data_IF_240409443439
#
_entry.id   IF_240409443439
#
_cell.length_a   1.000
_cell.length_b   1.000
_cell.length_c   1.000
_cell.angle_alpha   90.00
_cell.angle_beta   90.00
_cell.angle_gamma   90.00
#
_symmetry.space_group_name_H-M   'P 1'
#
loop_
_entity.id
_entity.type
_entity.pdbx_description
1 polymer ?
#
# COMPACT_ATOMS: atom_id res chain seq x y z
N UNK A 1 6.16 22.18 3.80
CA UNK A 1 6.37 23.19 4.71
C UNK A 1 4.73 22.41 5.47
N UNK A 2 4.89 21.76 7.20
CA UNK A 2 4.00 21.39 7.68
C UNK A 2 3.09 22.62 8.09
N UNK A 3 3.95 23.63 8.17
CA UNK A 3 2.88 25.00 7.98
C UNK A 3 1.65 25.21 6.95
N UNK A 4 1.71 24.50 5.85
CA UNK A 4 0.91 24.39 4.78
C UNK A 4 0.24 22.91 4.77
N UNK A 5 -0.25 22.29 5.74
CA UNK A 5 -0.65 21.28 5.55
C UNK A 5 -2.26 21.37 5.90
N UNK A 6 -3.19 20.56 5.14
CA UNK A 6 -4.51 21.03 5.19
C UNK A 6 -4.56 19.96 6.44
N UNK A 7 -6.12 20.84 7.06
CA UNK A 7 -6.55 20.13 8.51
C UNK A 7 -7.31 18.42 8.61
N UNK A 8 -7.09 18.13 7.67
CA UNK A 8 -7.36 16.88 7.02
C UNK A 8 -6.22 15.80 6.54
N UNK A 9 -4.85 16.37 7.03
CA UNK A 9 -3.68 15.81 6.48
C UNK A 9 -3.02 14.72 8.27
N UNK A 10 -3.14 15.60 8.85
CA UNK A 10 -3.03 14.41 10.05
C UNK A 10 -4.41 13.42 10.59
N UNK A 11 -5.10 13.47 10.16
CA UNK A 11 -6.74 12.70 10.39
C UNK A 11 -6.80 11.31 9.36
N UNK A 12 -7.05 10.21 9.51
CA UNK A 12 -7.65 9.46 9.16
C UNK A 12 -8.96 9.83 8.10
N UNK A 13 -9.20 10.17 7.13
CA UNK A 13 -10.68 11.10 6.19
C UNK A 13 -10.12 10.67 4.64
N UNK A 14 -10.93 9.52 4.92
CA UNK A 14 -11.20 8.85 3.17
C UNK A 14 -12.17 10.20 1.95
N UNK A 15 -12.84 10.61 2.38
CA UNK A 15 -13.53 11.48 1.96
C UNK A 15 -12.86 13.28 1.24
N UNK A 16 -12.30 13.28 2.61
CA UNK A 16 -11.41 14.56 2.07
C UNK A 16 -9.51 14.63 1.18
N UNK A 17 -8.76 13.28 2.01
CA UNK A 17 -7.82 12.78 1.35
C UNK A 17 -7.88 12.23 -0.16
N UNK A 18 -7.00 12.48 -1.45
CA UNK A 18 -6.94 12.58 -2.30
C UNK A 18 -6.30 10.85 -2.60
N UNK A 19 -7.33 9.89 -2.16
CA UNK A 19 -6.61 8.94 -2.35
C UNK A 19 -6.16 7.84 -1.11
N UNK A 20 -5.16 6.83 -0.74
CA UNK A 20 -4.42 5.92 0.27
C UNK A 20 -3.42 6.80 0.56
N UNK A 21 -3.48 6.98 2.29
CA UNK A 21 -2.43 7.75 2.29
C UNK A 21 -1.21 6.57 3.52
N UNK A 22 -0.66 5.90 3.05
CA UNK A 22 0.77 5.08 3.73
C UNK A 22 0.62 5.46 4.95
N UNK A 23 1.06 6.80 5.57
CA UNK A 23 1.58 7.55 6.73
C UNK A 23 0.07 7.29 7.85
N UNK A 24 -0.94 7.06 7.03
CA UNK A 24 -2.25 6.51 8.45
C UNK A 24 -2.05 5.19 9.21
N UNK A 25 -1.57 4.62 8.83
CA UNK A 25 -0.45 3.21 9.46
C UNK A 25 -0.12 3.58 10.72
N UNK A 26 0.35 5.00 10.50
CA UNK A 26 1.56 5.20 11.94
C UNK A 26 0.97 5.90 12.82
N UNK A 27 1.63 6.37 13.88
CA UNK A 27 1.17 7.26 15.23
C UNK A 27 2.45 7.91 14.78
N UNK A 28 2.13 9.63 14.97
CA UNK A 28 3.07 10.49 14.74
C UNK A 28 4.29 10.18 16.06
N UNK A 29 5.48 9.78 15.67
CA UNK A 29 6.75 9.43 16.41
C UNK A 29 7.57 10.92 17.28
N UNK A 30 6.66 11.81 16.22
CA UNK A 30 7.13 13.20 16.45
C UNK A 30 6.74 14.00 17.62
N UNK A 31 5.16 13.69 18.27
CA UNK A 31 4.36 14.36 18.76
C UNK A 31 4.54 13.33 19.95
N UNK A 32 5.35 14.15 21.41
CA UNK A 32 5.15 13.04 22.47
C UNK A 32 4.01 13.14 22.83
N UNK A 33 3.57 12.30 24.02
CA UNK A 33 2.46 12.52 24.33
C UNK A 33 1.12 12.01 23.49
N UNK A 34 1.36 11.88 22.47
CA UNK A 34 0.25 12.05 21.45
C UNK A 34 -0.86 10.58 22.23
N UNK A 35 0.05 9.55 22.21
CA UNK A 35 -1.26 8.38 22.60
C UNK A 35 -1.89 8.82 23.61
N UNK A 36 -1.70 9.64 24.71
CA UNK A 36 -2.55 9.86 25.76
C UNK A 36 -2.96 10.87 25.28
N UNK A 37 -3.24 11.27 24.23
CA UNK A 37 -4.14 12.58 24.30
C UNK A 37 -4.88 11.90 22.92
N UNK A 38 -4.82 10.86 22.23
CA UNK A 38 -5.72 10.12 21.60
C UNK A 38 -6.64 9.19 22.69
N UNK A 39 -6.18 8.77 23.70
CA UNK A 39 -7.02 8.20 24.76
C UNK A 39 -7.81 8.91 25.33
N UNK A 40 -7.00 10.27 25.34
CA UNK A 40 -8.53 11.47 26.14
C UNK A 40 -9.19 11.75 25.21
N UNK A 41 -8.95 11.44 24.02
CA UNK A 41 -9.90 12.24 22.90
C UNK A 41 -10.82 10.92 22.74
N UNK A 42 -10.53 9.19 22.43
CA UNK A 42 -11.48 8.28 22.46
C UNK A 42 -12.39 8.21 23.91
N UNK A 43 -11.62 8.72 24.99
CA UNK A 43 -12.98 9.39 26.54
C UNK A 43 -13.90 10.01 25.72
N UNK A 44 -13.38 11.20 25.32
CA UNK A 44 -14.77 12.48 24.90
C UNK A 44 -15.35 11.61 24.05
N UNK A 45 -14.91 10.57 23.49
CA UNK A 45 -15.81 10.50 22.05
C UNK A 45 -16.65 9.53 23.01
N UNK A 46 -16.42 8.63 24.11
CA UNK A 46 -17.00 7.77 24.57
C UNK A 46 -18.35 7.99 25.09
N UNK A 47 -17.64 10.02 25.63
CA UNK A 47 -19.22 10.29 26.65
C UNK A 47 -19.63 11.11 25.37
N UNK A 48 -19.91 11.32 24.23
CA UNK A 48 -20.57 11.66 22.98
C UNK A 48 -19.95 13.01 22.88
N UNK A 49 -18.98 13.12 22.60
CA UNK A 49 -18.64 14.07 22.35
C UNK A 49 -17.85 14.35 20.71
N UNK A 50 -18.07 15.33 19.79
CA UNK A 50 -17.89 14.84 18.31
C UNK A 50 -16.34 15.38 18.59
N UNK A 51 -15.22 14.40 18.38
CA UNK A 51 -13.49 14.89 18.39
C UNK A 51 -13.16 14.27 16.95
N UNK A 52 -11.64 14.85 16.64
CA UNK A 52 -11.07 14.20 15.76
C UNK A 52 -10.19 13.62 15.84
N UNK A 53 -9.86 12.62 15.56
CA UNK A 53 -8.72 12.45 15.94
C UNK A 53 -7.50 12.32 14.89
N UNK A 54 -6.33 12.76 15.35
CA UNK A 54 -5.29 13.54 14.38
C UNK A 54 -3.97 12.32 14.54
N UNK A 55 -3.55 11.53 14.40
CA UNK A 55 -2.65 10.62 14.67
C UNK A 55 -1.43 10.34 13.40
N UNK A 56 -1.91 11.28 12.35
CA UNK A 56 -1.60 11.02 11.29
C UNK A 56 -0.21 11.69 11.54
N UNK A 57 1.34 11.56 11.09
CA UNK A 57 2.68 12.51 10.62
C UNK A 57 2.51 12.56 9.22
N UNK A 58 3.45 13.43 9.22
CA UNK A 58 3.34 14.30 8.07
C UNK A 58 4.81 14.19 7.08
N UNK A 59 5.50 13.50 7.87
CA UNK A 59 6.54 12.66 7.91
C UNK A 59 6.80 11.86 6.85
N UNK A 60 6.99 11.63 5.54
CA UNK A 60 6.59 10.30 4.44
C UNK A 60 7.86 9.48 4.64
N UNK A 61 8.59 9.58 5.32
CA UNK A 61 9.70 9.35 5.41
C UNK A 61 9.80 7.96 5.74
N UNK A 62 8.60 7.72 7.13
CA UNK A 62 8.04 6.83 7.54
C UNK A 62 7.96 5.34 6.87
N UNK A 63 6.93 5.85 5.49
CA UNK A 63 6.96 4.56 4.68
C UNK A 63 8.04 4.43 3.99
N UNK A 64 8.47 3.50 4.21
CA UNK A 64 10.36 2.83 3.40
C UNK A 64 9.94 2.17 2.30
N UNK A 65 8.48 1.87 2.07
CA UNK A 65 8.34 0.64 0.38
C UNK A 65 6.92 1.35 0.09
N UNK A 66 6.97 1.54 -1.41
CA UNK A 66 5.66 1.00 -1.47
C UNK A 66 5.58 0.21 -2.91
N UNK A 67 4.61 0.27 -3.70
CA UNK A 67 4.15 -1.17 -4.81
C UNK A 67 3.77 -0.31 -5.96
N UNK A 68 3.43 -1.17 -7.28
CA UNK A 68 3.02 -0.78 -8.17
C UNK A 68 3.38 -0.07 -9.13
N UNK A 69 4.73 -0.08 -8.82
CA UNK A 69 6.02 0.54 -10.32
C UNK A 69 5.72 -0.33 -11.55
N UNK A 70 5.62 0.07 -12.24
CA UNK A 70 5.33 -0.97 -13.34
C UNK A 70 6.98 -0.84 -14.30
N UNK A 71 7.46 0.48 -13.87
CA UNK A 71 8.88 0.28 -14.55
C UNK A 71 10.03 0.12 -12.98
N UNK A 72 10.54 -1.23 -13.41
CA UNK A 72 11.86 -1.27 -12.24
C UNK A 72 13.16 -1.32 -12.58
N UNK A 73 14.13 -1.65 -11.69
CA UNK A 73 15.45 -1.16 -12.04
C UNK A 73 15.51 -2.79 -12.41
N UNK A 74 16.51 -3.18 -13.64
CA UNK A 74 16.77 -4.54 -14.03
C UNK A 74 17.40 -5.51 -12.27
N UNK A 75 16.70 -6.79 -12.30
CA UNK A 75 16.76 -7.66 -11.13
C UNK A 75 15.95 -6.93 -9.51
N UNK A 76 15.50 -5.99 -9.66
CA UNK A 76 14.27 -5.64 -8.98
C UNK A 76 13.11 -6.05 -9.48
N UNK A 77 12.79 -7.19 -10.89
CA UNK A 77 11.67 -8.35 -11.26
C UNK A 77 11.09 -8.80 -10.15
N UNK A 78 10.03 -9.17 -10.17
CA UNK A 78 9.08 -10.50 -9.79
C UNK A 78 9.64 -11.73 -10.14
N UNK A 79 9.88 -12.39 -9.49
CA UNK A 79 10.21 -14.21 -10.07
C UNK A 79 9.47 -14.78 -9.78
N UNK A 80 8.81 -15.56 -11.21
CA UNK A 80 8.02 -16.62 -11.36
C UNK A 80 8.91 -18.02 -10.79
N UNK A 81 8.92 -18.74 -9.76
CA UNK A 81 9.83 -20.17 -9.53
C UNK A 81 8.56 -21.16 -9.71
N UNK A 82 8.78 -22.21 -9.88
CA UNK A 82 8.20 -23.38 -10.20
C UNK A 82 9.05 -24.74 -11.31
N UNK A 83 7.80 -25.75 -11.72
CA UNK A 83 8.62 -26.58 -12.36
C UNK A 83 7.33 -26.42 -13.82
N UNK A 84 8.31 -25.70 -14.62
CA UNK A 84 7.73 -24.57 -15.59
C UNK A 84 7.68 -25.63 -16.91
N UNK A 85 7.12 -25.26 -17.97
CA UNK A 85 7.21 -26.06 -19.13
C UNK A 85 8.48 -25.08 -19.67
N UNK A 86 9.08 -25.54 -20.75
CA UNK A 86 10.08 -25.12 -21.55
C UNK A 86 10.08 -24.34 -21.81
N UNK A 87 8.92 -23.33 -22.56
CA UNK A 87 8.22 -22.38 -23.01
C UNK A 87 8.03 -20.97 -22.56
N UNK A 88 8.36 -21.34 -20.68
CA UNK A 88 8.31 -20.48 -19.72
C UNK A 88 8.92 -20.34 -18.77
N UNK A 89 10.53 -21.35 -18.84
CA UNK A 89 11.93 -21.50 -18.72
C UNK A 89 12.71 -20.32 -18.65
N UNK A 90 12.40 -19.18 -19.15
CA UNK A 90 13.29 -18.19 -20.27
C UNK A 90 13.54 -17.21 -19.24
N UNK A 91 14.80 -16.66 -18.91
CA UNK A 91 15.52 -15.71 -17.82
C UNK A 91 14.74 -14.79 -17.34
N UNK A 92 14.12 -14.30 -18.60
CA UNK A 92 13.15 -13.10 -18.31
C UNK A 92 11.84 -13.17 -19.05
N UNK A 93 10.80 -12.79 -18.19
CA UNK A 93 9.45 -13.23 -19.23
C UNK A 93 8.54 -11.96 -18.95
N UNK A 94 7.50 -11.62 -20.34
CA UNK A 94 6.32 -10.57 -19.34
C UNK A 94 5.68 -10.80 -18.19
N UNK A 95 5.32 -9.98 -17.50
CA UNK A 95 4.65 -10.10 -16.59
C UNK A 95 2.54 -11.09 -17.06
N UNK A 96 2.79 -10.52 -18.03
CA UNK A 96 1.30 -10.85 -18.70
C UNK A 96 1.65 -12.91 -18.73
N UNK A 97 2.56 -13.22 -18.95
CA UNK A 97 2.82 -14.78 -19.41
C UNK A 97 2.59 -15.49 -18.41
N UNK A 98 2.14 -14.76 -16.76
CA UNK A 98 2.46 -15.65 -15.37
C UNK A 98 0.85 -16.50 -15.47
N UNK A 99 -0.02 -15.69 -16.32
CA UNK A 99 -1.69 -16.92 -16.52
C UNK A 99 -1.23 -18.13 -17.19
N UNK A 100 -0.80 -17.48 -17.75
CA UNK A 100 -0.39 -18.88 -19.50
C UNK A 100 0.34 -20.23 -18.80
N UNK A 101 1.79 -19.51 -17.98
CA UNK A 101 3.06 -20.09 -17.51
C UNK A 101 2.18 -20.98 -16.11
N UNK A 102 1.14 -20.63 -15.36
CA UNK A 102 0.47 -21.11 -14.44
C UNK A 102 -0.72 -22.62 -15.11
N UNK A 103 -1.09 -22.17 -15.72
CA UNK A 103 -2.28 -23.41 -16.55
C UNK A 103 -1.27 -24.10 -17.22
N UNK A 104 -0.32 -23.93 -17.89
CA UNK A 104 0.34 -24.84 -18.57
C UNK A 104 1.15 -25.76 -17.46
N UNK A 105 1.73 -25.41 -16.65
CA UNK A 105 2.14 -26.14 -15.31
C UNK A 105 1.41 -26.98 -14.96
N UNK A 106 0.10 -26.65 -15.12
CA UNK A 106 -0.87 -27.91 -14.24
C UNK A 106 -1.78 -28.58 -15.47
N UNK A 107 -1.25 -29.17 -16.80
CA UNK A 107 -1.62 -29.70 -17.84
C UNK A 107 -3.04 -28.66 -18.36
N UNK A 108 -3.22 -27.53 -18.34
CA UNK A 108 -4.80 -26.61 -18.32
C UNK A 108 -3.72 -25.65 -20.09
N UNK A 109 -4.66 -25.21 -20.98
CA UNK A 109 -4.08 -24.22 -21.95
C UNK A 109 -5.92 -23.28 -21.45
N UNK A 110 -4.85 -22.01 -21.91
CA UNK A 110 -5.92 -20.56 -21.81
C UNK A 110 -6.59 -20.83 -23.26
N UNK A 111 -8.23 -20.60 -22.45
CA UNK A 111 -8.80 -20.97 -24.11
C UNK A 111 -8.92 -19.28 -24.36
N UNK A 112 -8.55 -19.03 -25.82
CA UNK A 112 -7.99 -17.92 -26.07
C UNK A 112 -9.30 -17.32 -26.09
N UNK A 113 -9.26 -16.07 -25.09
CA UNK A 113 -10.54 -14.68 -25.10
C UNK A 113 -9.71 -14.07 -25.80
N UNK A 114 -10.04 -14.25 -27.44
CA UNK A 114 -9.48 -12.92 -28.75
C UNK A 114 -9.85 -11.46 -27.59
N UNK A 115 -9.00 -10.40 -28.57
CA UNK A 115 -9.33 -9.05 -27.87
C UNK A 115 -10.74 -8.76 -28.31
#
# INVERSE_FOLDING_TARGET
>A
DDRRAPDYARTVDIFKKPGYDPCELFIDPARPFLAARLVAKLALRKLGVRVLLDPTPLDTKLVRGSHGLADVPRGFDPVLLGELPEQFSEAELPMSAVHDAILAAVGLSSTGKGA
#
